data_IF_322400519070
#
_entry.id   IF_322400519070
#
_cell.length_a   1.000
_cell.length_b   1.000
_cell.length_c   1.000
_cell.angle_alpha   90.00
_cell.angle_beta   90.00
_cell.angle_gamma   90.00
#
_symmetry.space_group_name_H-M   'P 1'
#
loop_
_entity.id
_entity.type
_entity.pdbx_description
1 polymer ?
#
# COMPACT_ATOMS: atom_id res chain seq x y z
N UNK A 1 -7.74 14.03 -23.99
CA UNK A 1 -7.03 12.90 -23.52
C UNK A 1 -6.94 11.76 -24.86
N UNK A 2 -5.49 11.51 -25.20
CA UNK A 2 -5.37 10.71 -26.26
C UNK A 2 -5.90 9.22 -26.07
N UNK A 3 -6.44 9.12 -27.17
CA UNK A 3 -6.88 7.78 -27.31
C UNK A 3 -6.42 6.89 -27.67
N UNK A 4 -5.53 6.48 -26.25
CA UNK A 4 -4.44 5.13 -26.40
C UNK A 4 -5.05 3.98 -26.96
N UNK A 5 -6.40 3.63 -27.32
CA UNK A 5 -6.98 2.93 -27.79
C UNK A 5 -6.78 2.65 -29.05
N UNK A 6 -6.29 3.42 -30.03
CA UNK A 6 -6.35 3.61 -31.36
C UNK A 6 -5.00 2.96 -31.28
N UNK A 7 -4.30 2.66 -30.52
CA UNK A 7 -2.62 2.69 -30.69
C UNK A 7 -2.48 0.73 -30.67
N UNK A 8 -3.69 0.38 -29.82
CA UNK A 8 -3.73 -1.07 -29.95
C UNK A 8 -4.48 -1.71 -31.27
N UNK A 9 -3.53 -3.06 -31.06
CA UNK A 9 -4.16 -3.74 -32.10
C UNK A 9 -5.01 -4.68 -31.69
N UNK A 10 -5.75 -4.91 -30.62
CA UNK A 10 -7.00 -5.01 -30.31
C UNK A 10 -7.52 -4.49 -28.96
N UNK A 11 -8.84 -4.21 -29.24
CA UNK A 11 -9.57 -4.00 -27.26
C UNK A 11 -9.72 -4.84 -26.45
N UNK A 12 -8.43 -4.46 -25.13
CA UNK A 12 -8.16 -6.07 -24.51
C UNK A 12 -9.21 -5.43 -23.44
N UNK A 13 -10.11 -4.34 -23.35
CA UNK A 13 -11.33 -4.41 -21.91
C UNK A 13 -12.16 -5.25 -21.86
N UNK A 14 -12.89 -6.03 -23.32
CA UNK A 14 -13.49 -7.61 -22.52
C UNK A 14 -13.12 -8.67 -21.69
N UNK A 15 -11.62 -8.19 -21.94
CA UNK A 15 -10.77 -9.27 -21.07
C UNK A 15 -10.17 -8.90 -19.95
N UNK A 16 -9.93 -7.64 -19.81
CA UNK A 16 -9.53 -6.65 -18.44
C UNK A 16 -10.87 -6.71 -17.73
N UNK A 17 -12.15 -6.60 -18.09
CA UNK A 17 -13.06 -6.49 -17.35
C UNK A 17 -13.87 -7.78 -17.40
N UNK A 18 -13.20 -8.98 -17.74
CA UNK A 18 -13.96 -10.26 -17.34
C UNK A 18 -14.17 -10.71 -15.99
N UNK A 19 -15.00 -10.90 -15.51
CA UNK A 19 -15.31 -11.28 -14.34
C UNK A 19 -14.03 -11.77 -13.57
N UNK A 20 -12.88 -12.27 -12.88
CA UNK A 20 -12.18 -13.04 -12.85
C UNK A 20 -12.38 -13.77 -10.52
N UNK A 21 -12.79 -14.80 -10.44
CA UNK A 21 -12.70 -14.71 -8.73
C UNK A 21 -11.75 -14.58 -8.52
N UNK A 22 -10.53 -15.78 -9.02
CA UNK A 22 -8.91 -15.76 -8.80
C UNK A 22 -8.21 -14.05 -8.57
N UNK A 23 -8.91 -13.49 -9.10
CA UNK A 23 -8.02 -12.31 -9.72
C UNK A 23 -8.75 -10.93 -9.80
N UNK A 24 -10.14 -10.73 -8.89
CA UNK A 24 -10.91 -9.61 -9.12
C UNK A 24 -10.40 -8.51 -8.95
N UNK A 25 -9.14 -8.07 -8.64
CA UNK A 25 -8.49 -6.41 -8.92
C UNK A 25 -7.76 -6.90 -10.17
N UNK A 26 -7.95 -7.33 -10.92
CA UNK A 26 -7.89 -6.85 -12.75
C UNK A 26 -8.86 -6.05 -13.00
N UNK A 27 -9.91 -6.27 -12.88
CA UNK A 27 -11.88 -5.57 -13.35
C UNK A 27 -11.17 -4.07 -12.39
N UNK A 28 -11.33 -4.12 -11.24
CA UNK A 28 -11.15 -2.85 -10.15
C UNK A 28 -9.72 -1.54 -11.01
N UNK A 29 -9.08 -2.26 -11.24
CA UNK A 29 -8.26 -1.33 -11.61
C UNK A 29 -8.30 -1.16 -12.78
N UNK A 30 -8.82 -1.57 -13.74
CA UNK A 30 -8.97 -1.68 -15.11
C UNK A 30 -10.06 -0.14 -15.22
N UNK A 31 -11.60 -0.60 -14.15
CA UNK A 31 -12.00 0.49 -14.22
C UNK A 31 -11.68 1.90 -13.72
N UNK A 32 -11.04 1.52 -12.75
CA UNK A 32 -10.51 2.84 -12.32
C UNK A 32 -9.18 3.55 -13.12
N UNK A 33 -7.97 2.51 -13.47
CA UNK A 33 -7.10 3.79 -13.88
C UNK A 33 -6.93 3.44 -15.10
N UNK A 34 -7.12 2.24 -15.78
CA UNK A 34 -7.38 2.58 -17.18
C UNK A 34 -8.63 3.41 -18.22
N UNK A 35 -10.08 3.42 -17.42
CA UNK A 35 -11.00 3.86 -17.66
C UNK A 35 -11.33 4.76 -16.71
N UNK A 36 -10.63 5.70 -16.20
CA UNK A 36 -10.51 6.71 -15.08
C UNK A 36 -12.15 7.28 -14.74
N UNK A 37 -12.56 5.90 -14.26
CA UNK A 37 -13.80 5.93 -13.42
C UNK A 37 -14.06 6.28 -11.89
N UNK A 38 -14.97 7.15 -11.38
CA UNK A 38 -14.67 8.18 -10.40
C UNK A 38 -15.12 6.75 -9.58
N UNK A 39 -14.56 6.70 -8.01
CA UNK A 39 -14.60 5.83 -6.94
C UNK A 39 -16.19 5.61 -6.20
N UNK A 40 -17.00 6.01 -6.91
CA UNK A 40 -18.49 5.93 -6.63
C UNK A 40 -19.38 5.82 -7.87
N UNK A 41 -18.55 5.17 -8.73
CA UNK A 41 -18.55 4.59 -9.97
C UNK A 41 -19.79 3.41 -9.55
N UNK A 42 -21.08 2.77 -9.63
CA UNK A 42 -21.48 1.72 -9.12
C UNK A 42 -20.65 0.06 -9.82
N UNK A 43 -20.03 0.42 -11.07
CA UNK A 43 -18.99 -0.91 -11.73
C UNK A 43 -17.57 -0.56 -10.29
N UNK A 44 -16.89 0.09 -10.39
CA UNK A 44 -15.62 0.26 -9.41
C UNK A 44 -16.24 0.15 -7.71
N UNK A 45 -17.06 0.18 -7.34
CA UNK A 45 -17.97 -0.20 -5.47
C UNK A 45 -18.28 -1.89 -5.95
N UNK A 46 -18.76 -2.31 -7.25
CA UNK A 46 -19.43 -3.27 -7.47
C UNK A 46 -17.53 -4.36 -7.30
N UNK A 47 -16.72 -3.89 -8.59
CA UNK A 47 -15.31 -4.63 -8.23
C UNK A 47 -14.72 -4.53 -6.87
N UNK A 48 -14.73 -3.12 -6.68
CA UNK A 48 -14.20 -3.75 -5.24
C UNK A 48 -14.60 -4.30 -4.15
N UNK A 49 -16.10 -4.43 -4.09
CA UNK A 49 -16.38 -5.37 -3.24
C UNK A 49 -16.34 -6.61 -3.38
N UNK A 50 -16.09 -7.25 -4.89
CA UNK A 50 -15.55 -8.50 -5.39
C UNK A 50 -14.69 -8.71 -4.65
N UNK A 51 -13.22 -7.53 -4.65
CA UNK A 51 -12.07 -7.88 -4.31
C UNK A 51 -11.71 -8.33 -2.90
N UNK A 52 -12.82 -7.37 -2.04
CA UNK A 52 -12.81 -7.88 -0.98
C UNK A 52 -13.14 -9.23 -0.39
N UNK A 53 -14.23 -10.14 -1.21
CA UNK A 53 -14.80 -11.16 -0.98
C UNK A 53 -14.26 -12.43 -1.48
N UNK A 54 -13.50 -12.57 -3.33
CA UNK A 54 -13.25 -12.84 -3.54
C UNK A 54 -11.67 -12.97 -3.66
N UNK A 55 -11.01 -13.67 -4.01
CA UNK A 55 -9.23 -13.86 -4.71
C UNK A 55 -8.49 -13.90 -3.44
N UNK A 56 -7.24 -13.33 -2.95
CA UNK A 56 -6.05 -13.57 -2.09
C UNK A 56 -6.90 -12.85 -1.16
N UNK A 57 -7.61 -11.38 -0.71
CA UNK A 57 -7.85 -10.72 0.01
C UNK A 57 -8.29 -11.29 1.36
N UNK A 58 -9.43 -11.93 1.24
CA UNK A 58 -9.86 -12.66 2.22
C UNK A 58 -9.08 -13.72 2.91
N UNK A 59 -8.61 -14.63 2.29
CA UNK A 59 -7.15 -15.01 2.97
C UNK A 59 -6.43 -14.42 3.49
N UNK A 60 -5.41 -13.74 2.89
CA UNK A 60 -4.76 -12.46 3.94
C UNK A 60 -5.40 -12.02 5.25
N UNK A 61 -6.37 -11.19 5.54
CA UNK A 61 -7.28 -10.65 6.08
C UNK A 61 -7.80 -11.97 7.29
N UNK A 62 -8.29 -13.18 6.78
CA UNK A 62 -8.23 -14.02 7.66
C UNK A 62 -7.32 -14.75 8.39
N UNK A 63 -5.99 -14.32 8.02
CA UNK A 63 -4.55 -15.13 8.50
C UNK A 63 -4.40 -13.67 9.55
N UNK A 64 -4.96 -12.69 10.00
CA UNK A 64 -4.47 -11.38 10.66
C UNK A 64 -4.96 -11.50 12.08
N UNK A 65 -3.62 -11.69 13.35
CA UNK A 65 -4.53 -11.75 14.64
C UNK A 65 -5.43 -10.54 14.86
N UNK A 66 -6.03 -10.23 16.10
CA UNK A 66 -7.06 -9.56 16.48
C UNK A 66 -6.77 -8.20 16.45
N UNK A 67 -5.73 -7.88 17.20
CA UNK A 67 -4.77 -7.01 17.14
C UNK A 67 -4.27 -6.27 16.02
N UNK A 68 -4.10 -6.70 14.70
CA UNK A 68 -3.90 -6.61 13.33
C UNK A 68 -2.21 -6.47 12.45
N UNK A 69 -1.84 -7.76 13.23
CA UNK A 69 -0.80 -8.00 12.85
C UNK A 69 -0.64 -9.42 12.22
N UNK A 70 0.80 -9.51 11.57
CA UNK A 70 0.78 -11.13 10.76
C UNK A 70 1.85 -11.66 11.57
N UNK A 71 1.80 -12.69 11.51
CA UNK A 71 3.08 -13.61 12.27
C UNK A 71 2.88 -13.34 13.53
N UNK A 72 3.88 -12.20 13.68
CA UNK A 72 4.66 -11.84 14.99
C UNK A 72 3.95 -10.17 15.95
N UNK A 73 4.58 -10.04 16.65
CA UNK A 73 4.15 -8.78 17.38
C UNK A 73 5.18 -7.68 16.96
N UNK A 74 5.41 -6.33 16.69
CA UNK A 74 6.76 -5.54 16.31
C UNK A 74 6.42 -4.90 14.67
N UNK A 75 8.04 -4.23 14.44
CA UNK A 75 8.00 -3.67 12.94
C UNK A 75 7.74 -4.42 11.88
N UNK A 76 7.04 -5.78 12.02
CA UNK A 76 6.49 -6.52 10.70
C UNK A 76 7.27 -6.64 9.31
N UNK A 77 8.52 -6.55 9.83
CA UNK A 77 9.05 -6.77 8.47
C UNK A 77 10.09 -8.25 8.10
N UNK A 78 9.78 -8.78 8.89
CA UNK A 78 10.35 -10.08 8.64
C UNK A 78 9.63 -11.06 9.43
N UNK A 79 9.23 -12.33 9.17
CA UNK A 79 9.85 -12.82 7.57
C UNK A 79 9.11 -12.03 6.46
N UNK A 80 10.22 -11.92 5.47
CA UNK A 80 9.68 -11.77 4.50
C UNK A 80 8.80 -12.39 3.39
N UNK A 81 7.71 -10.97 2.98
CA UNK A 81 6.40 -11.33 2.49
C UNK A 81 4.98 -12.04 3.10
N UNK A 82 5.48 -12.12 4.46
CA UNK A 82 4.70 -12.72 5.52
C UNK A 82 4.39 -11.93 6.64
N UNK A 83 5.10 -11.18 7.21
CA UNK A 83 5.01 -10.13 7.97
C UNK A 83 4.46 -9.36 7.66
N UNK A 84 3.54 -8.27 9.01
CA UNK A 84 2.82 -7.24 8.76
C UNK A 84 2.84 -5.78 7.22
N UNK A 85 4.22 -5.48 7.65
CA UNK A 85 4.61 -4.47 6.47
C UNK A 85 3.86 -4.83 5.25
N UNK A 86 4.34 -6.78 4.53
CA UNK A 86 4.17 -7.18 3.47
C UNK A 86 2.83 -7.43 2.69
N UNK A 87 1.99 -7.80 4.54
CA UNK A 87 0.88 -7.80 4.24
C UNK A 87 -0.26 -6.37 3.96
N UNK A 88 0.34 -5.36 4.49
CA UNK A 88 -0.60 -4.07 3.95
C UNK A 88 -0.43 -3.75 2.74
N UNK A 89 1.15 -3.93 2.21
CA UNK A 89 1.43 -3.93 0.90
C UNK A 89 0.95 -4.88 0.13
N UNK A 90 0.28 -6.12 0.65
CA UNK A 90 -0.23 -6.54 -0.43
C UNK A 90 -1.92 -5.92 -0.66
N UNK A 91 -2.30 -6.17 0.24
CA UNK A 91 -4.08 -5.55 0.40
C UNK A 91 -3.78 -4.25 -0.30
N UNK A 92 -3.47 -3.17 -0.09
CA UNK A 92 -2.87 -2.05 -1.26
C UNK A 92 -2.73 -2.44 -2.64
N UNK A 93 -2.16 -3.12 -3.22
CA UNK A 93 -1.87 -3.78 -4.11
C UNK A 93 -2.58 -4.20 -5.08
N UNK A 94 -3.59 -5.52 -3.72
CA UNK A 94 -4.73 -6.09 -4.67
C UNK A 94 -6.02 -5.44 -4.34
N UNK A 95 -6.21 -3.90 -4.32
CA UNK A 95 -7.38 -3.37 -4.38
C UNK A 95 -8.06 -3.56 -2.88
N UNK A 96 -7.56 -3.85 -1.79
CA UNK A 96 -8.29 -3.57 -0.43
C UNK A 96 -8.89 -2.69 -0.38
N UNK A 97 -10.11 -2.33 0.54
CA UNK A 97 -10.84 -1.53 0.64
C UNK A 97 -10.08 -1.11 1.95
N UNK A 98 -9.83 0.51 2.08
CA UNK A 98 -9.19 0.93 3.21
C UNK A 98 -10.03 0.95 4.42
N UNK A 99 -11.18 1.47 3.95
CA UNK A 99 -12.20 1.26 5.14
C UNK A 99 -12.40 0.39 5.70
N UNK A 100 -12.71 -0.71 5.11
CA UNK A 100 -12.57 -2.40 6.32
C UNK A 100 -11.90 -2.37 7.43
N UNK A 101 -12.17 -2.33 8.72
CA UNK A 101 -12.34 -2.34 10.23
C UNK A 101 -10.69 -3.14 10.31
N UNK A 102 -10.81 -4.64 9.31
CA UNK A 102 -9.51 -5.36 9.64
C UNK A 102 -8.30 -4.82 8.68
N UNK A 103 -8.70 -3.52 7.63
CA UNK A 103 -7.62 -3.08 6.93
C UNK A 103 -6.75 -2.04 8.00
N UNK A 104 -8.37 -1.12 8.18
CA UNK A 104 -7.93 0.03 9.33
C UNK A 104 -6.60 -0.49 10.39
N UNK A 105 -7.34 -1.34 11.30
CA UNK A 105 -6.48 -2.10 12.24
C UNK A 105 -5.42 -2.22 11.89
N UNK A 106 -5.21 -3.02 10.36
CA UNK A 106 -3.51 -3.59 10.21
C UNK A 106 -2.84 -2.03 9.90
N UNK A 107 -3.35 -1.00 9.00
CA UNK A 107 -2.68 0.52 9.29
C UNK A 107 -2.28 0.96 10.18
N UNK A 108 -3.38 0.79 11.31
CA UNK A 108 -3.27 2.11 12.91
C UNK A 108 -1.78 1.12 13.57
N UNK A 109 -1.66 -0.54 13.12
CA UNK A 109 -0.49 -1.39 13.93
C UNK A 109 0.53 -0.75 13.54
N UNK A 110 0.90 -0.64 12.05
CA UNK A 110 2.05 -0.54 10.94
C UNK A 110 2.12 1.08 11.42
N UNK A 111 1.78 2.10 11.75
CA UNK A 111 2.08 3.57 12.48
C UNK A 111 2.12 3.49 13.33
N UNK A 112 2.13 2.47 14.69
CA UNK A 112 2.08 2.41 15.73
C UNK A 112 3.27 1.84 15.75
N UNK A 113 4.22 0.80 15.05
CA UNK A 113 4.84 -0.18 15.59
C UNK A 113 6.35 0.32 14.69
N UNK A 114 5.63 0.27 13.12
CA UNK A 114 6.83 0.65 12.22
C UNK A 114 7.39 1.56 12.02
N UNK A 115 6.33 2.82 12.26
CA UNK A 115 6.77 4.21 11.89
C UNK A 115 7.98 4.54 12.85
N UNK A 116 8.94 5.34 12.85
CA UNK A 116 9.94 5.67 13.62
C UNK A 116 10.00 7.07 13.61
N UNK A 117 10.74 7.99 14.84
CA UNK A 117 10.64 9.19 15.28
C UNK A 117 11.11 10.25 14.20
N UNK A 118 11.76 9.53 12.83
CA UNK A 118 11.76 11.14 11.83
C UNK A 118 10.89 10.53 10.60
N UNK A 119 9.54 9.99 11.41
CA UNK A 119 8.60 9.99 10.16
C UNK A 119 8.93 8.61 9.25
N UNK A 120 10.03 7.37 9.20
CA UNK A 120 10.25 6.56 8.18
C UNK A 120 9.64 5.43 8.69
N UNK A 121 9.77 4.81 7.39
CA UNK A 121 9.09 3.52 8.29
C UNK A 121 10.37 2.40 8.58
N UNK A 122 10.75 1.80 8.98
CA UNK A 122 11.81 0.87 9.30
C UNK A 122 11.13 -1.01 9.43
N UNK A 123 12.25 -1.58 8.71
CA UNK A 123 12.43 -2.74 9.15
C UNK A 123 12.51 -3.38 10.54
N UNK A 124 13.05 -2.73 11.44
CA UNK A 124 12.91 -3.14 12.75
C UNK A 124 12.86 -1.97 14.09
N UNK A 125 11.85 -1.04 13.65
CA UNK A 125 11.58 0.17 14.34
C UNK A 125 12.88 0.54 14.85
N UNK A 126 13.83 1.00 14.23
CA UNK A 126 14.89 1.81 14.41
C UNK A 126 15.22 2.73 13.30
N UNK A 127 15.65 4.05 13.24
CA UNK A 127 16.06 5.10 12.59
C UNK A 127 17.14 4.44 11.25
N UNK A 128 18.25 3.68 11.88
CA UNK A 128 19.14 2.99 10.74
C UNK A 128 17.97 1.79 9.97
N UNK A 129 16.99 1.27 10.43
CA UNK A 129 16.71 0.18 9.71
C UNK A 129 15.70 0.67 8.39
N UNK A 130 15.40 1.90 8.47
CA UNK A 130 14.62 2.47 7.72
C UNK A 130 15.24 2.42 6.05
N UNK A 131 15.08 1.75 5.06
CA UNK A 131 15.68 1.80 4.07
C UNK A 131 14.71 2.21 2.92
N UNK A 132 14.90 3.46 2.23
CA UNK A 132 14.27 3.95 1.67
C UNK A 132 12.65 3.07 0.74
N UNK A 133 13.55 2.14 -0.05
CA UNK A 133 12.51 1.29 -0.68
C UNK A 133 11.39 1.04 -0.11
N UNK A 134 11.48 0.32 1.40
CA UNK A 134 10.38 -0.06 2.18
C UNK A 134 9.44 1.02 2.54
N UNK A 135 10.26 2.43 2.86
CA UNK A 135 9.60 3.40 3.40
C UNK A 135 8.78 3.65 2.20
N UNK A 136 9.10 3.91 1.23
CA UNK A 136 8.56 4.41 -0.62
C UNK A 136 7.24 3.36 -0.70
N UNK A 137 7.44 1.99 -0.67
CA UNK A 137 6.34 1.02 -0.42
C UNK A 137 4.98 1.21 0.32
N UNK A 138 5.39 1.76 1.83
CA UNK A 138 4.63 1.58 2.64
C UNK A 138 3.88 2.88 2.70
N UNK A 139 4.44 4.14 2.21
CA UNK A 139 4.20 5.32 1.85
C UNK A 139 2.45 5.39 0.75
N UNK A 140 3.42 4.53 -0.35
CA UNK A 140 2.12 4.49 -1.35
C UNK A 140 1.22 3.18 -1.22
N UNK A 141 1.79 2.00 -0.10
CA UNK A 141 0.35 1.33 0.12
C UNK A 141 -0.96 2.25 1.19
N UNK A 142 -0.42 3.11 1.95
CA UNK A 142 -1.63 3.92 2.74
C UNK A 142 -2.10 5.11 1.81
N UNK A 143 -1.25 5.34 0.85
CA UNK A 143 -2.11 6.09 -0.12
C UNK A 143 -3.47 5.61 -0.85
N UNK A 144 -2.71 4.32 -0.91
CA UNK A 144 -3.53 3.57 -1.95
C UNK A 144 -5.12 3.50 -0.83
N UNK A 145 -4.67 2.89 0.52
CA UNK A 145 -5.84 2.50 1.26
C UNK A 145 -6.36 3.87 1.66
N UNK A 146 -6.02 5.00 1.39
CA UNK A 146 -7.27 6.52 1.51
C UNK A 146 -6.42 7.36 2.95
N UNK A 147 -5.52 6.89 3.52
CA UNK A 147 -4.64 7.60 4.18
C UNK A 147 -4.30 8.90 4.33
N UNK A 148 -4.61 9.69 2.86
CA UNK A 148 -3.94 10.99 2.64
C UNK A 148 -3.72 12.24 3.38
N UNK A 149 -4.81 11.83 3.85
CA UNK A 149 -4.92 13.20 5.25
C UNK A 149 -4.35 12.89 6.69
N UNK A 150 -3.70 11.88 6.61
CA UNK A 150 -3.04 11.21 7.61
C UNK A 150 -1.82 11.65 8.00
N UNK A 151 -2.15 12.82 9.30
CA UNK A 151 -0.49 13.87 9.99
C UNK A 151 0.73 13.05 9.96
N UNK A 152 0.54 11.86 10.21
CA UNK A 152 1.49 10.63 10.41
C UNK A 152 2.07 10.09 8.77
N UNK A 153 1.28 10.06 8.07
CA UNK A 153 1.40 9.76 6.91
C UNK A 153 2.18 11.36 5.52
N UNK A 154 1.91 12.34 6.11
CA UNK A 154 2.26 13.53 5.23
C UNK A 154 3.81 13.61 6.15
N UNK A 155 4.01 13.64 7.77
CA UNK A 155 5.08 13.83 7.69
C UNK A 155 6.19 12.89 7.00
N UNK A 156 5.76 11.68 6.71
CA UNK A 156 6.50 10.54 6.54
C UNK A 156 6.75 11.02 5.02
N UNK A 157 6.05 11.28 4.28
CA UNK A 157 5.95 11.76 2.62
C UNK A 157 7.18 13.25 2.98
N UNK A 158 6.78 14.04 3.23
CA UNK A 158 7.56 14.91 3.78
C UNK A 158 9.25 14.69 3.97
N UNK A 159 9.51 13.60 4.85
CA UNK A 159 10.74 13.50 4.97
C UNK A 159 11.26 12.44 4.08
N UNK A 160 10.74 11.60 3.60
CA UNK A 160 11.21 10.94 2.34
C UNK A 160 11.21 11.93 1.47
N UNK A 161 10.62 12.75 0.94
CA UNK A 161 10.70 13.60 -0.74
C UNK A 161 12.05 14.56 0.17
N UNK A 162 12.65 15.35 1.60
CA UNK A 162 13.47 15.41 2.15
C UNK A 162 14.52 14.71 2.13
N UNK A 163 14.54 13.37 2.05
CA UNK A 163 15.67 12.80 2.21
C UNK A 163 16.33 12.37 0.84
N UNK A 164 15.88 12.19 0.06
CA UNK A 164 15.93 12.19 -1.56
C UNK A 164 17.08 13.65 -1.99
N UNK A 165 16.06 14.79 -1.59
CA UNK A 165 16.93 15.87 -2.38
C UNK A 165 18.15 16.74 -1.35
N UNK A 166 17.98 15.73 0.04
CA UNK A 166 19.21 16.62 0.61
C UNK A 166 18.51 17.58 1.45
N UNK A 167 17.73 18.37 1.64
CA UNK A 167 16.98 19.30 2.10
C UNK A 167 16.77 19.14 3.40
N UNK A 168 17.15 20.14 4.72
CA UNK A 168 17.14 19.92 5.87
C UNK A 168 17.74 18.93 6.70
N UNK A 169 18.96 18.36 5.91
CA UNK A 169 19.52 17.06 6.53
C UNK A 169 21.07 17.39 6.54
N UNK A 170 21.28 17.27 7.88
CA UNK A 170 22.81 17.33 9.07
C UNK A 170 23.82 16.67 8.11
N UNK A 171 23.25 15.08 8.47
CA UNK A 171 24.73 14.38 8.46
C UNK A 171 23.74 12.84 7.07
N UNK A 172 24.29 12.42 6.74
CA UNK A 172 23.82 10.90 6.24
C UNK A 172 24.77 9.91 6.66
N UNK A 173 23.73 8.46 7.19
CA UNK A 173 24.92 7.32 7.47
C UNK A 173 25.43 6.90 6.23
N UNK A 174 26.75 6.59 6.65
CA UNK A 174 28.07 6.37 5.37
C UNK A 174 27.73 5.35 4.44
N UNK A 175 26.67 4.53 4.76
CA UNK A 175 26.04 3.24 3.83
C UNK A 175 25.45 4.19 2.36
N UNK A 176 24.78 5.06 2.95
CA UNK A 176 23.67 6.01 1.73
C UNK A 176 22.27 5.39 1.58
N UNK A 177 21.94 4.41 1.78
CA UNK A 177 20.79 3.32 1.79
C UNK A 177 19.65 3.33 3.28
N UNK A 178 20.05 4.01 3.92
CA UNK A 178 19.47 4.25 5.11
C UNK A 178 19.09 5.51 5.34
N UNK A 179 17.70 5.63 5.30
CA UNK A 179 17.42 7.08 5.90
C UNK A 179 17.86 8.11 6.87
N UNK A 180 17.90 9.58 6.55
CA UNK A 180 18.95 10.01 7.83
C UNK A 180 18.56 10.12 8.97
N UNK A 181 19.40 10.85 9.79
CA UNK A 181 18.64 10.61 11.06
C UNK A 181 19.20 12.30 11.90
#
# INVERSE_FOLDING_TARGET
MSNWKEMLKANPLPWLLEPDEANPGVRYFALRDLLGRPADDHEVAAAQEAVMRTGPIPAILDAQYPEGYWVKPGPGYSPKYRATLWQVLFLAQLGADGRDERVRRAVEYVLANAQVSNGAFSTNGRPGGAVHCLWGNVVRALLDLGYSEDERLERAIDALARSVTGDSYRWYRRSGIQAPG
#
